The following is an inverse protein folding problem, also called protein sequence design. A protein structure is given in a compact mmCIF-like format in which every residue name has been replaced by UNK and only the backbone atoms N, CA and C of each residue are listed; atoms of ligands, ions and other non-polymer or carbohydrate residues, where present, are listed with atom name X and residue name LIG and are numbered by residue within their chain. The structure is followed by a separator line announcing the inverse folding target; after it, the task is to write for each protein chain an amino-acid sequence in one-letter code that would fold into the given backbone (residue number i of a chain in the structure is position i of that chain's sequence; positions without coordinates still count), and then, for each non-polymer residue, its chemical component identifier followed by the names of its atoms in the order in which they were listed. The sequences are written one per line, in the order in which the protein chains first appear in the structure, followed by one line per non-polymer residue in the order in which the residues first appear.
data_IF_021578709051
#
_entry.id   IF_021578709051
#
_cell.length_a   1.000
_cell.length_b   1.000
_cell.length_c   1.000
_cell.angle_alpha   90.00
_cell.angle_beta   90.00
_cell.angle_gamma   90.00
#
_symmetry.space_group_name_H-M   'P 1'
#
loop_
_entity.id
_entity.type
_entity.pdbx_description
1 polymer ?
#
# COMPACT_ATOMS: atom_id res chain seq x y z
N UNK A 1 -10.02 61.14 16.68
CA UNK A 1 -8.95 59.98 16.37
C UNK A 1 -9.15 59.22 17.36
N UNK A 2 -10.36 58.05 16.41
CA UNK A 2 -10.41 56.73 17.49
C UNK A 2 -9.71 55.68 16.71
N UNK A 3 -8.40 54.89 17.78
CA UNK A 3 -7.75 54.02 16.77
C UNK A 3 -8.69 52.71 16.97
N UNK A 4 -9.17 51.97 15.59
CA UNK A 4 -9.50 51.14 15.85
C UNK A 4 -8.36 49.87 16.26
N UNK A 5 -8.67 49.24 17.52
CA UNK A 5 -7.59 47.89 17.57
C UNK A 5 -8.33 46.75 16.99
N UNK A 6 -7.73 46.79 15.50
CA UNK A 6 -7.69 45.00 15.16
C UNK A 6 -7.66 43.98 15.89
N UNK A 7 -8.00 43.15 15.97
CA UNK A 7 -8.71 42.01 16.49
C UNK A 7 -7.89 40.68 16.37
N UNK A 8 -6.60 39.77 16.87
CA UNK A 8 -5.67 38.73 16.41
C UNK A 8 -6.63 37.76 15.27
N UNK A 9 -6.15 37.97 14.33
CA UNK A 9 -6.58 36.46 13.29
C UNK A 9 -6.81 35.33 13.96
N UNK A 10 -7.70 34.67 14.19
CA UNK A 10 -7.67 33.38 15.04
C UNK A 10 -6.52 32.38 14.38
N UNK A 11 -5.80 31.86 15.27
CA UNK A 11 -5.50 30.48 15.19
C UNK A 11 -6.07 29.55 14.38
N UNK A 12 -6.07 28.95 13.18
CA UNK A 12 -6.56 27.48 12.71
C UNK A 12 -5.81 26.42 13.52
N UNK A 13 -7.31 25.61 14.24
CA UNK A 13 -6.51 24.23 14.43
C UNK A 13 -6.83 23.13 13.72
N UNK A 14 -5.84 22.87 13.64
CA UNK A 14 -5.73 21.49 12.15
C UNK A 14 -4.65 21.40 11.59
N UNK A 15 -3.54 21.55 12.31
CA UNK A 15 -2.22 21.08 11.78
C UNK A 15 -1.71 19.85 13.25
N UNK A 16 -2.91 18.73 12.84
CA UNK A 16 -2.33 17.63 13.86
C UNK A 16 -1.15 17.15 13.44
N UNK A 17 -0.60 16.87 14.85
CA UNK A 17 0.89 16.61 14.77
C UNK A 17 0.89 15.18 13.95
N UNK A 18 1.37 14.60 12.92
CA UNK A 18 1.52 13.29 12.20
C UNK A 18 2.78 12.62 13.36
N UNK A 19 2.10 12.55 14.27
CA UNK A 19 2.56 11.39 15.51
C UNK A 19 2.48 10.17 14.60
N UNK A 20 3.82 9.48 14.45
CA UNK A 20 4.04 7.78 13.72
C UNK A 20 3.21 7.46 15.09
N UNK A 21 2.27 7.19 14.82
CA UNK A 21 0.83 6.16 15.02
C UNK A 21 1.03 4.29 14.49
N UNK A 22 1.61 3.54 14.39
CA UNK A 22 1.43 2.65 13.95
C UNK A 22 -0.11 2.30 13.53
N UNK A 23 -0.75 1.77 12.78
CA UNK A 23 -2.18 1.49 12.22
C UNK A 23 -2.44 0.40 12.95
N UNK A 24 -3.55 0.68 13.58
CA UNK A 24 -4.17 -1.05 14.67
C UNK A 24 -4.84 -1.62 14.21
N UNK A 25 -4.81 -2.73 13.84
CA UNK A 25 -5.89 -4.35 13.50
C UNK A 25 -7.09 -3.82 13.53
N UNK A 26 -7.78 -2.83 13.95
CA UNK A 26 -9.35 -2.53 13.88
C UNK A 26 -9.45 -1.61 12.71
N UNK A 27 -8.10 -0.79 12.43
CA UNK A 27 -8.40 0.22 11.36
C UNK A 27 -8.22 -1.03 9.88
N UNK A 28 -7.31 -2.08 10.30
CA UNK A 28 -7.23 -3.23 8.88
C UNK A 28 -8.51 -3.70 8.51
N UNK A 29 -9.21 -4.43 9.76
CA UNK A 29 -10.50 -4.81 9.73
C UNK A 29 -11.85 -3.93 8.90
N UNK A 30 -11.63 -3.26 9.45
CA UNK A 30 -12.39 -1.81 8.80
C UNK A 30 -12.13 -1.26 6.92
N UNK A 31 -10.93 -1.81 6.74
CA UNK A 31 -10.82 -1.29 5.30
C UNK A 31 -10.72 -1.91 4.01
N UNK A 32 -11.11 -1.33 2.83
CA UNK A 32 -11.66 -2.05 1.96
C UNK A 32 -10.30 -1.99 1.21
N UNK A 33 -9.11 -1.81 0.98
CA UNK A 33 -7.92 -1.95 0.46
C UNK A 33 -6.96 -1.74 1.43
N UNK A 34 -5.82 -2.92 1.59
CA UNK A 34 -4.76 -3.04 2.43
C UNK A 34 -3.69 -3.29 1.25
N UNK A 35 -2.59 -1.83 1.57
CA UNK A 35 -1.49 -1.98 0.57
C UNK A 35 -0.24 -2.31 1.11
N UNK A 36 0.31 -3.01 1.12
CA UNK A 36 2.09 -4.01 1.25
C UNK A 36 2.55 -3.22 0.25
N UNK A 37 3.63 -3.01 0.84
CA UNK A 37 4.90 -1.88 0.27
C UNK A 37 6.56 -1.80 1.19
N UNK A 38 7.25 -1.75 0.10
CA UNK A 38 8.95 -1.66 1.41
C UNK A 38 8.82 -0.35 1.60
N UNK A 39 9.10 0.20 3.04
CA UNK A 39 8.97 1.83 3.42
C UNK A 39 9.58 2.54 2.55
N UNK A 40 10.74 2.19 1.79
CA UNK A 40 11.82 2.32 0.77
C UNK A 40 11.00 3.42 -0.78
N UNK A 41 10.31 2.54 -0.87
CA UNK A 41 9.32 2.85 -2.05
C UNK A 41 7.85 3.94 -1.99
N UNK A 42 8.34 4.48 -0.39
CA UNK A 42 7.52 5.83 -0.44
C UNK A 42 8.93 6.48 -0.32
N UNK A 43 10.13 6.81 -0.12
CA UNK A 43 10.38 7.84 -0.35
C UNK A 43 10.79 8.70 -1.10
N UNK A 44 10.66 10.00 -1.46
CA UNK A 44 10.32 10.56 -2.55
C UNK A 44 11.63 10.91 -3.62
N UNK A 45 11.60 10.91 -4.47
CA UNK A 45 13.40 11.28 -4.97
C UNK A 45 13.52 12.59 -5.25
N UNK A 46 12.81 13.56 -4.82
CA UNK A 46 12.97 15.20 -4.62
C UNK A 46 12.92 15.71 -3.81
N UNK A 47 13.31 16.25 -2.90
CA UNK A 47 12.50 17.20 -1.77
C UNK A 47 11.17 18.46 -2.08
N UNK A 48 10.38 17.89 -1.26
CA UNK A 48 9.22 18.32 -1.13
C UNK A 48 7.86 17.73 -2.36
N UNK A 49 8.48 16.51 -2.73
CA UNK A 49 7.50 15.85 -4.00
C UNK A 49 6.55 14.64 -2.14
N UNK A 50 5.69 14.09 -2.80
CA UNK A 50 5.06 13.00 -2.62
C UNK A 50 5.90 11.87 -3.01
N UNK A 51 5.94 10.64 -2.02
CA UNK A 51 6.50 9.71 -2.02
C UNK A 51 5.71 8.78 -3.20
N UNK A 52 5.86 7.17 -4.13
CA UNK A 52 5.14 6.59 -5.22
C UNK A 52 3.90 5.92 -4.61
N UNK A 53 4.14 5.23 -3.52
CA UNK A 53 3.01 4.76 -2.82
C UNK A 53 1.78 5.83 -2.39
N UNK A 54 2.21 7.16 -1.37
CA UNK A 54 1.21 7.55 -1.31
C UNK A 54 0.08 8.04 -2.46
N UNK A 55 1.54 8.79 -3.53
CA UNK A 55 0.64 8.63 -4.74
C UNK A 55 0.13 7.90 -5.40
N UNK A 56 0.37 6.40 -5.29
CA UNK A 56 -0.72 5.09 -5.68
C UNK A 56 -2.29 4.96 -4.74
N UNK A 57 -1.67 5.54 -3.81
CA UNK A 57 -2.91 4.97 -2.65
C UNK A 57 -4.07 6.18 -2.94
N UNK A 58 -3.56 7.67 -3.12
CA UNK A 58 -4.49 8.83 -3.39
C UNK A 58 -5.13 8.57 -4.58
N UNK A 59 -4.42 7.84 -5.64
CA UNK A 59 -5.06 7.46 -7.15
C UNK A 59 -5.66 6.38 -6.70
N UNK A 60 -5.54 5.41 -6.68
CA UNK A 60 -6.23 4.39 -6.33
C UNK A 60 -7.69 4.60 -5.54
N UNK A 61 -7.39 5.26 -4.78
CA UNK A 61 -8.37 5.65 -4.00
C UNK A 61 -9.84 6.25 -4.58
N UNK A 62 -9.33 7.85 -4.82
CA UNK A 62 -10.17 8.31 -6.10
C UNK A 62 -10.52 7.64 -7.24
N UNK A 63 -9.70 6.70 -7.75
CA UNK A 63 -10.48 5.95 -8.96
C UNK A 63 -11.78 5.18 -8.71
N UNK A 64 -11.30 4.34 -7.34
CA UNK A 64 -12.32 3.25 -6.57
C UNK A 64 -13.93 3.85 -6.65
N UNK A 65 -13.70 5.48 -5.86
CA UNK A 65 -14.94 6.59 -5.36
C UNK A 65 -15.54 7.09 -6.72
N UNK A 66 -14.45 7.00 -7.68
CA UNK A 66 -15.07 7.48 -9.14
C UNK A 66 -15.75 6.51 -9.78
N UNK A 67 -15.51 5.35 -9.82
CA UNK A 67 -16.29 4.05 -10.29
C UNK A 67 -17.11 3.53 -9.51
N UNK A 68 -17.60 3.55 -8.10
CA UNK A 68 -17.93 3.20 -7.04
C UNK A 68 -19.11 4.11 -6.85
N UNK A 69 -18.82 5.53 -6.85
CA UNK A 69 -19.69 6.28 -6.56
C UNK A 69 -19.70 6.28 -4.97
N UNK A 70 -19.26 5.80 -3.98
CA UNK A 70 -18.87 5.60 -2.52
C UNK A 70 -17.88 5.76 -2.22
N UNK A 71 -17.20 6.24 -0.65
CA UNK A 71 -16.28 6.31 -0.39
C UNK A 71 -15.68 5.09 -0.10
N UNK A 72 -14.47 4.83 -0.21
CA UNK A 72 -13.12 4.21 -0.15
C UNK A 72 -12.55 3.80 1.26
N UNK A 73 -12.42 3.18 2.43
CA UNK A 73 -10.78 3.31 3.10
C UNK A 73 -9.48 2.19 2.33
N UNK A 74 -8.99 2.92 1.53
CA UNK A 74 -7.34 2.29 1.28
C UNK A 74 -6.48 2.90 2.12
N UNK A 75 -5.61 1.93 3.13
CA UNK A 75 -4.87 1.81 4.29
C UNK A 75 -3.78 1.12 3.55
N UNK A 76 -2.16 2.11 4.35
CA UNK A 76 -1.06 1.61 4.12
C UNK A 76 -0.70 1.82 5.47
N UNK A 77 0.43 0.44 5.77
CA UNK A 77 1.60 0.89 6.89
C UNK A 77 2.35 1.80 6.72
N UNK A 78 2.25 2.76 7.87
CA UNK A 78 3.14 3.70 7.83
C UNK A 78 4.74 3.52 7.57
N UNK A 79 5.50 3.49 7.19
CA UNK A 79 7.18 3.81 7.20
C UNK A 79 7.41 3.71 8.55
N UNK A 80 7.22 2.38 9.51
CA UNK A 80 8.36 2.65 10.74
C UNK A 80 9.42 1.79 10.32
N UNK A 81 10.74 2.25 11.00
CA UNK A 81 11.80 2.12 10.42
C UNK A 81 12.18 0.82 10.88
N UNK A 82 12.17 -0.06 10.04
CA UNK A 82 12.52 -1.36 9.55
C UNK A 82 11.83 -2.33 10.53
N UNK A 83 11.26 -2.00 11.87
CA UNK A 83 10.21 -2.85 12.77
C UNK A 83 9.36 -3.49 12.06
N UNK A 84 9.14 -5.22 12.27
CA UNK A 84 8.20 -5.73 12.00
C UNK A 84 7.25 -5.31 12.17
N UNK A 85 5.92 -5.43 11.64
CA UNK A 85 4.50 -5.22 12.04
C UNK A 85 4.65 -6.70 13.05
N UNK A 86 3.48 -5.91 14.38
CA UNK A 86 3.23 -7.05 15.20
C UNK A 86 2.44 -7.94 14.78
N UNK A 87 2.40 -9.39 15.48
CA UNK A 87 1.51 -10.52 15.09
C UNK A 87 -0.23 -10.23 14.88
N UNK A 88 -0.15 -9.15 15.99
CA UNK A 88 -2.05 -8.50 15.97
C UNK A 88 -2.07 -8.03 14.28
N UNK A 89 -1.36 -7.17 14.07
CA UNK A 89 -1.71 -6.52 12.78
C UNK A 89 -1.60 -7.60 11.78
N UNK A 90 -0.73 -8.25 11.33
CA UNK A 90 -0.33 -9.18 10.36
C UNK A 90 -1.65 -9.91 10.32
N UNK A 91 -2.18 -10.50 11.21
CA UNK A 91 -3.62 -11.66 11.82
C UNK A 91 -4.21 -10.43 11.36
N UNK A 92 -4.69 -9.48 11.36
CA UNK A 92 -5.72 -9.03 11.00
C UNK A 92 -5.84 -8.46 9.22
N UNK A 93 -4.57 -8.43 8.25
CA UNK A 93 -4.71 -8.32 7.24
C UNK A 93 -5.59 -9.13 6.81
N UNK A 94 -5.63 -10.45 6.45
CA UNK A 94 -6.86 -10.74 5.95
C UNK A 94 -7.86 -10.86 5.83
N UNK A 95 -8.65 -10.18 7.04
CA UNK A 95 -9.60 -9.25 7.51
C UNK A 95 -9.92 -7.89 6.32
N UNK A 96 -9.06 -7.57 5.96
CA UNK A 96 -9.43 -6.17 4.60
C UNK A 96 -10.37 -6.53 3.24
N UNK A 97 -10.75 -6.28 2.33
CA UNK A 97 -11.43 -6.72 1.78
C UNK A 97 -10.85 -6.94 0.21
N UNK A 98 -9.91 -6.50 0.00
CA UNK A 98 -9.10 -7.09 -0.67
C UNK A 98 -7.12 -6.59 -0.06
N UNK A 99 -6.00 -6.92 -0.79
CA UNK A 99 -4.73 -6.52 -0.34
C UNK A 99 -4.42 -6.46 -1.37
N UNK A 100 -3.29 -5.47 -2.01
CA UNK A 100 -2.77 -5.05 -3.23
C UNK A 100 -1.11 -5.30 -2.37
N UNK A 101 -0.20 -6.02 -3.05
CA UNK A 101 1.27 -6.35 -3.07
C UNK A 101 1.88 -5.56 -3.90
N UNK A 102 2.82 -4.44 -3.46
CA UNK A 102 3.34 -3.58 -4.41
C UNK A 102 4.49 -3.81 -4.53
N UNK A 103 5.02 -5.12 -5.51
CA UNK A 103 6.53 -6.16 -5.87
C UNK A 103 7.09 -4.80 -6.54
N UNK A 104 8.43 -5.09 -5.64
CA UNK A 104 10.15 -4.09 -6.41
C UNK A 104 11.40 -5.15 -5.68
N UNK A 105 11.82 -4.90 -6.21
CA UNK A 105 13.47 -5.35 -5.16
C UNK A 105 13.53 -5.33 -3.55
N UNK A 106 13.21 -3.77 -2.84
CA UNK A 106 12.76 -3.81 -2.05
C UNK A 106 11.63 -4.56 -1.10
N UNK A 107 10.93 -5.15 -1.80
CA UNK A 107 9.67 -5.39 -1.24
C UNK A 107 9.69 -7.29 -1.14
N UNK A 108 10.57 -7.65 -1.83
CA UNK A 108 10.71 -9.56 -1.84
C UNK A 108 11.69 -9.73 -1.19
N UNK A 109 12.46 -8.85 -0.55
CA UNK A 109 14.32 -8.44 0.50
C UNK A 109 13.36 -8.40 1.66
N UNK A 110 11.81 -8.22 1.84
CA UNK A 110 11.21 -7.64 2.89
C UNK A 110 10.68 -8.73 3.90
N UNK A 111 11.08 -9.55 4.99
CA UNK A 111 10.56 -10.59 5.68
C UNK A 111 9.05 -10.06 5.92
N UNK A 112 8.86 -9.10 6.06
CA UNK A 112 7.49 -8.48 6.70
C UNK A 112 6.39 -8.44 5.90
N UNK A 113 7.14 -8.00 4.65
CA UNK A 113 5.79 -7.90 3.56
C UNK A 113 5.77 -9.12 2.60
N UNK A 114 6.80 -10.18 2.55
CA UNK A 114 6.31 -11.34 2.62
C UNK A 114 5.58 -12.15 3.39
N UNK A 115 5.72 -12.31 4.42
CA UNK A 115 4.81 -12.36 5.50
C UNK A 115 3.28 -12.05 5.67
N UNK A 116 3.27 -10.59 5.23
CA UNK A 116 1.80 -10.12 4.56
C UNK A 116 1.10 -10.83 4.04
N UNK A 117 1.95 -10.59 2.76
CA UNK A 117 1.50 -11.69 1.29
C UNK A 117 1.07 -12.96 1.66
N UNK A 118 1.42 -14.00 2.27
CA UNK A 118 1.69 -15.34 2.76
C UNK A 118 0.36 -15.80 3.64
N UNK A 119 0.42 -14.51 4.70
CA UNK A 119 -0.96 -14.67 5.24
C UNK A 119 -2.32 -14.35 4.96
N UNK A 120 -2.07 -13.48 4.27
CA UNK A 120 -3.64 -12.72 3.29
C UNK A 120 -4.03 -13.99 2.38
N UNK A 121 -3.25 -14.94 1.58
CA UNK A 121 -3.36 -15.76 0.91
C UNK A 121 -3.55 -17.34 1.36
N UNK A 122 -3.11 -17.79 2.31
CA UNK A 122 -3.33 -18.78 2.83
C UNK A 122 -4.51 -18.67 3.72
N UNK A 123 -4.93 -17.46 4.72
CA UNK A 123 -6.00 -17.46 5.45
C UNK A 123 -7.21 -17.41 4.69
N UNK A 124 -7.13 -16.64 3.19
CA UNK A 124 -8.54 -16.05 2.35
C UNK A 124 -8.48 -17.51 1.15
N UNK A 125 -7.27 -18.33 1.03
CA UNK A 125 -7.64 -19.73 0.78
C UNK A 125 -8.22 -20.62 1.72
N UNK A 126 -7.75 -20.97 3.20
CA UNK A 126 -8.51 -21.51 3.47
C UNK A 126 -9.83 -21.31 4.22
N UNK A 127 -10.09 -19.84 4.19
CA UNK A 127 -11.74 -19.66 4.29
C UNK A 127 -12.43 -19.75 3.10
N UNK A 128 -11.96 -20.17 2.11
CA UNK A 128 -12.89 -20.52 0.78
C UNK A 128 -13.08 -18.62 0.19
N UNK A 129 -12.37 -17.76 0.74
CA UNK A 129 -13.09 -16.17 0.13
C UNK A 129 -12.39 -15.51 -0.33
N UNK A 130 -10.66 -16.15 -0.70
CA UNK A 130 -9.30 -15.44 -1.79
C UNK A 130 -10.10 -14.98 -2.79
N UNK A 131 -11.16 -15.64 -3.57
CA UNK A 131 -11.64 -15.21 -4.85
C UNK A 131 -12.85 -14.56 -4.55
N UNK A 132 -13.42 -13.84 -5.35
CA UNK A 132 -15.01 -13.12 -5.12
C UNK A 132 -15.11 -12.90 -7.45
N UNK A 133 -16.17 -13.96 -7.11
CA UNK A 133 -16.46 -14.66 -8.42
C UNK A 133 -15.18 -15.09 -9.47
N UNK A 134 -14.86 -14.34 -10.10
CA UNK A 134 -13.44 -15.08 -11.32
C UNK A 134 -12.28 -14.19 -10.64
N UNK A 135 -12.04 -12.96 -9.24
CA UNK A 135 -11.07 -11.88 -9.45
C UNK A 135 -10.41 -12.32 -7.62
N UNK A 136 -9.30 -12.06 -7.89
CA UNK A 136 -8.34 -12.35 -6.95
C UNK A 136 -8.54 -11.37 -6.08
N UNK A 137 -8.86 -11.82 -4.64
CA UNK A 137 -9.04 -10.04 -3.33
C UNK A 137 -7.31 -9.55 -2.93
N UNK A 138 -6.47 -10.73 -3.54
CA UNK A 138 -4.58 -10.54 -3.56
C UNK A 138 -4.52 -9.43 -4.79
N UNK A 139 -3.99 -8.73 -4.97
CA UNK A 139 -3.24 -8.20 -6.11
C UNK A 139 -1.70 -7.91 -6.11
N UNK A 140 -1.10 -7.99 -7.23
CA UNK A 140 0.13 -8.13 -7.42
C UNK A 140 0.19 -6.89 -8.51
N UNK A 141 0.83 -5.78 -8.14
CA UNK A 141 1.23 -4.48 -8.64
C UNK A 141 2.93 -4.44 -8.34
N UNK A 142 3.33 -4.15 -9.54
CA UNK A 142 4.45 -4.33 -10.03
C UNK A 142 5.29 -3.07 -10.14
N UNK A 143 5.65 -2.33 -9.43
CA UNK A 143 6.30 -0.98 -9.38
C UNK A 143 7.12 -1.34 -9.96
N UNK A 144 8.18 -1.83 -9.80
CA UNK A 144 9.83 -2.60 -10.51
C UNK A 144 9.80 -3.74 -10.63
N UNK A 145 10.05 -4.57 -11.98
CA UNK A 145 10.21 -5.89 -12.09
C UNK A 145 11.45 -6.69 -11.54
N UNK A 146 11.08 -7.69 -11.04
CA UNK A 146 11.70 -8.96 -9.69
C UNK A 146 12.17 -9.70 -10.80
N UNK A 147 13.35 -10.18 -10.83
CA UNK A 147 13.47 -11.77 -11.84
C UNK A 147 12.83 -13.11 -10.56
N UNK A 148 12.06 -14.05 -11.71
CA UNK A 148 11.69 -14.84 -10.64
C UNK A 148 12.65 -15.94 -9.85
N UNK A 149 14.20 -15.70 -9.61
CA UNK A 149 15.09 -16.02 -9.15
C UNK A 149 14.52 -15.74 -7.66
N UNK A 150 14.90 -14.14 -7.74
CA UNK A 150 14.85 -13.32 -6.65
C UNK A 150 13.97 -13.53 -5.57
N UNK A 151 12.48 -14.01 -6.22
CA UNK A 151 11.34 -14.26 -5.34
C UNK A 151 11.53 -16.00 -4.44
N UNK A 152 11.25 -15.36 -3.16
CA UNK A 152 11.50 -16.34 -2.38
C UNK A 152 10.23 -17.72 -2.17
N UNK A 153 10.43 -18.58 -1.62
CA UNK A 153 9.42 -19.49 -2.08
C UNK A 153 7.90 -19.75 -1.55
N UNK A 154 7.57 -18.57 -0.19
CA UNK A 154 6.58 -18.30 -0.49
C UNK A 154 5.44 -17.53 -1.19
N UNK A 155 6.62 -16.26 -1.85
CA UNK A 155 5.62 -15.42 -2.41
C UNK A 155 5.94 -15.87 -3.99
N UNK A 156 6.75 -17.40 -4.37
CA UNK A 156 6.88 -17.72 -5.74
C UNK A 156 5.48 -18.44 -5.80
N UNK A 157 4.78 -18.98 -5.01
CA UNK A 157 3.78 -20.14 -4.40
C UNK A 157 2.30 -18.84 -5.02
N UNK A 158 2.95 -17.54 -3.84
CA UNK A 158 1.44 -16.58 -4.05
C UNK A 158 1.42 -15.94 -5.12
N UNK A 159 2.22 -15.76 -5.94
CA UNK A 159 2.17 -14.70 -6.90
C UNK A 159 1.84 -15.42 -8.54
N UNK A 160 2.49 -16.69 -8.66
CA UNK A 160 1.99 -17.34 -9.68
C UNK A 160 0.91 -17.59 -9.95
N UNK A 161 -0.30 -17.59 -9.17
CA UNK A 161 -1.63 -17.74 -9.28
C UNK A 161 -2.32 -16.10 -9.49
N UNK A 162 -1.67 -15.16 -9.59
CA UNK A 162 -2.35 -13.82 -9.75
C UNK A 162 -2.13 -13.13 -10.93
N UNK A 163 -3.08 -12.58 -11.37
CA UNK A 163 -2.43 -11.52 -12.29
C UNK A 163 -1.99 -10.03 -11.60
N UNK A 164 -1.20 -10.18 -12.53
CA UNK A 164 0.01 -8.57 -12.04
C UNK A 164 -0.21 -7.29 -13.27
N UNK A 165 -0.18 -6.31 -12.26
CA UNK A 165 -0.58 -4.86 -13.11
C UNK A 165 0.76 -4.36 -13.16
N UNK A 166 1.56 -4.01 -13.84
CA UNK A 166 2.51 -3.48 -14.14
C UNK A 166 2.86 -1.83 -14.67
N UNK A 167 3.35 -1.41 -13.47
CA UNK A 167 3.71 -0.05 -13.09
C UNK A 167 4.90 0.54 -14.11
N UNK A 168 5.75 -0.18 -15.01
CA UNK A 168 6.55 0.45 -15.27
C UNK A 168 6.31 0.04 -16.67
N UNK A 169 7.19 0.70 -17.24
CA UNK A 169 7.52 0.57 -18.97
C UNK A 169 8.95 1.20 -19.50
N UNK A 170 9.15 -0.35 -20.06
CA UNK A 170 10.75 -0.53 -20.76
C UNK A 170 10.44 -0.43 -22.23
N UNK A 171 11.50 0.54 -22.47
CA UNK A 171 12.14 1.25 -23.74
C UNK A 171 12.60 -0.41 -24.61
N UNK A 172 12.17 0.07 -25.62
CA UNK A 172 12.42 -1.56 -26.40
C UNK A 172 13.62 -1.63 -27.05
N UNK A 173 14.21 -0.24 -27.47
CA UNK A 173 15.27 -0.11 -28.06
C UNK A 173 16.22 0.12 -26.92
N UNK A 174 15.94 1.00 -25.97
CA UNK A 174 17.23 1.43 -25.21
C UNK A 174 17.31 0.41 -23.69
N UNK A 175 16.17 -0.50 -23.56
CA UNK A 175 15.84 -0.97 -22.45
C UNK A 175 15.91 -0.02 -21.34
N UNK A 176 15.86 1.19 -21.35
CA UNK A 176 15.45 1.97 -20.42
C UNK A 176 14.24 1.94 -19.44
N UNK A 177 14.18 2.29 -18.04
CA UNK A 177 12.93 1.55 -17.69
C UNK A 177 12.61 2.74 -16.86
N UNK A 178 11.15 3.37 -16.78
CA UNK A 178 10.45 4.46 -15.89
C UNK A 178 9.20 3.73 -15.09
N UNK A 179 9.58 4.01 -14.03
CA UNK A 179 7.99 3.56 -13.44
C UNK A 179 6.86 4.58 -13.45
N UNK A 180 5.45 4.22 -13.45
CA UNK A 180 4.45 4.90 -14.05
C UNK A 180 3.69 5.66 -12.78
#
# INVERSE_FOLDING_TARGET
MGAEKAAPVGRVPGAGEIGSADISPDQVKGSDVYISYAPVDDKPLSPGQEGWISQFQRNLETRIEQLSGEPVKVIQRPPVDDEPASEQLIDAVPTAKAMVSVVSPPFVKSPGCAREAEVFWKSARDAGNLRLEDRTRLLKVVKTPVADSDLPEPLDEVFSDLLSFDFFSVDPETGRMWVL
#
